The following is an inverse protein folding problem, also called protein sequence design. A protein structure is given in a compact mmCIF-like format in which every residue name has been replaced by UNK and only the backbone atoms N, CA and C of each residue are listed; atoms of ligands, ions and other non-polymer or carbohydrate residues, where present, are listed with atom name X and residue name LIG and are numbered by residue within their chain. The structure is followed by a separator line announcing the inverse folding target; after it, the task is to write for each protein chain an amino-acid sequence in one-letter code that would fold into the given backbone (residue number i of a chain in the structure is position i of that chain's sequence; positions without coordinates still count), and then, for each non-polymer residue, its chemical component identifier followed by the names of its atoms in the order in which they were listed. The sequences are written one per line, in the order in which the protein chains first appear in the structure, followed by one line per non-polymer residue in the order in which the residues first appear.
data_IF_235260123688
#
_entry.id   IF_235260123688
#
_cell.length_a   1.000
_cell.length_b   1.000
_cell.length_c   1.000
_cell.angle_alpha   90.00
_cell.angle_beta   90.00
_cell.angle_gamma   90.00
#
_symmetry.space_group_name_H-M   'P 1'
#
loop_
_entity.id
_entity.type
_entity.pdbx_description
1 polymer ?
#
# COMPACT_ATOMS: atom_id res chain seq x y z
N UNK A 1 47.01 -13.05 -5.52
CA UNK A 1 45.93 -11.59 -6.20
C UNK A 1 44.14 -12.27 -6.03
N UNK A 2 44.33 -11.33 -4.55
CA UNK A 2 42.79 -10.95 -4.48
C UNK A 2 41.88 -10.68 -5.50
N UNK A 3 40.72 -11.94 -5.99
CA UNK A 3 39.38 -11.07 -6.96
C UNK A 3 38.63 -10.18 -5.77
N UNK A 4 39.29 -8.72 -5.90
CA UNK A 4 38.44 -7.89 -5.48
C UNK A 4 36.87 -8.14 -4.92
N UNK A 5 36.29 -8.08 -4.32
CA UNK A 5 35.04 -8.02 -3.96
C UNK A 5 34.04 -6.84 -4.11
N UNK A 6 34.73 -5.88 -4.89
CA UNK A 6 34.45 -4.73 -5.88
C UNK A 6 33.50 -4.37 -6.71
N UNK A 7 33.29 -6.00 -7.42
CA UNK A 7 32.73 -6.00 -8.77
C UNK A 7 31.14 -6.78 -8.61
N UNK A 8 31.03 -6.19 -7.15
CA UNK A 8 29.39 -6.75 -7.33
C UNK A 8 28.72 -5.21 -7.76
N UNK A 9 28.23 -5.74 -8.73
CA UNK A 9 27.51 -5.13 -9.76
C UNK A 9 26.25 -4.40 -9.33
N UNK A 10 25.84 -3.30 -8.69
CA UNK A 10 24.98 -2.69 -8.18
C UNK A 10 23.64 -2.91 -9.39
N UNK A 11 22.89 -4.30 -8.87
CA UNK A 11 21.79 -3.94 -10.16
C UNK A 11 21.09 -2.83 -10.01
N UNK A 12 20.74 -2.68 -11.27
CA UNK A 12 19.78 -1.55 -11.79
C UNK A 12 18.08 -1.63 -10.85
N UNK A 13 17.65 -0.50 -10.32
CA UNK A 13 16.52 -0.54 -9.37
C UNK A 13 16.07 -1.53 -10.08
N UNK A 14 15.32 -2.04 -9.11
CA UNK A 14 13.85 -3.15 -9.90
C UNK A 14 12.68 -2.53 -9.67
N UNK A 15 11.51 -2.10 -10.08
CA UNK A 15 10.64 -1.60 -9.16
C UNK A 15 9.30 -2.47 -8.86
N UNK A 16 8.73 -2.70 -7.75
CA UNK A 16 8.17 -3.30 -7.53
C UNK A 16 6.58 -2.43 -7.75
N UNK A 17 5.57 -2.13 -8.03
CA UNK A 17 4.28 -2.01 -8.42
C UNK A 17 3.18 -2.98 -7.69
N UNK A 18 2.44 -2.20 -6.99
CA UNK A 18 1.54 -2.55 -6.37
C UNK A 18 -0.15 -1.62 -7.14
N UNK A 19 -1.06 -2.38 -7.60
CA UNK A 19 -2.42 -1.80 -7.77
C UNK A 19 -3.62 -2.21 -7.02
N UNK A 20 -4.32 -1.34 -6.55
CA UNK A 20 -5.61 -1.67 -5.65
C UNK A 20 -6.53 -1.28 -6.97
N UNK A 21 -7.21 -2.24 -7.32
CA UNK A 21 -8.28 -1.74 -8.33
C UNK A 21 -9.71 -1.77 -7.66
N UNK A 22 -9.83 -2.39 -6.78
CA UNK A 22 -11.48 -1.75 -6.38
C UNK A 22 -11.28 -2.61 -4.51
N UNK A 23 -12.77 -2.33 -4.58
CA UNK A 23 -13.11 -3.25 -3.03
C UNK A 23 -14.61 -3.13 -3.03
N UNK A 24 -14.73 -4.46 -2.39
CA UNK A 24 -16.24 -4.93 -2.42
C UNK A 24 -16.85 -4.97 -0.89
N UNK A 25 -18.33 -4.33 -0.72
CA UNK A 25 -18.97 -4.44 0.18
C UNK A 25 -18.17 -3.59 1.56
N UNK A 26 -17.36 -2.66 1.35
CA UNK A 26 -17.30 -1.14 2.22
C UNK A 26 -18.51 -0.69 2.96
N UNK A 27 -18.17 -0.79 4.62
CA UNK A 27 -19.14 -0.74 5.14
C UNK A 27 -18.88 0.62 6.29
N UNK A 28 -19.68 1.63 6.35
CA UNK A 28 -18.67 3.36 7.54
C UNK A 28 -18.99 2.11 8.67
N UNK A 29 -18.37 2.87 9.41
CA UNK A 29 -18.76 3.09 11.10
C UNK A 29 -19.77 3.93 11.54
N UNK A 30 -20.10 4.90 10.96
CA UNK A 30 -21.27 6.14 11.16
C UNK A 30 -21.89 6.05 10.07
N UNK A 31 -21.77 5.53 8.98
CA UNK A 31 -22.99 5.12 7.94
C UNK A 31 -22.75 4.04 6.74
N UNK A 32 -23.69 4.34 5.60
CA UNK A 32 -23.38 3.71 4.73
C UNK A 32 -22.90 3.47 3.62
N UNK A 33 -22.73 5.05 3.42
CA UNK A 33 -21.65 6.07 2.33
C UNK A 33 -20.44 6.11 2.70
N UNK A 34 -19.65 5.65 3.54
CA UNK A 34 -18.31 6.31 4.32
C UNK A 34 -17.25 6.66 2.94
N UNK A 35 -16.85 8.32 3.13
CA UNK A 35 -15.52 8.41 2.32
C UNK A 35 -14.23 7.42 3.10
N UNK A 36 -13.65 6.73 1.79
CA UNK A 36 -12.27 6.35 2.16
C UNK A 36 -11.38 6.15 1.20
N UNK A 37 -10.22 5.76 1.97
CA UNK A 37 -8.92 5.65 0.41
C UNK A 37 -8.03 4.53 1.00
N UNK A 38 -7.28 4.03 0.48
CA UNK A 38 -6.43 3.15 0.47
C UNK A 38 -5.00 3.78 1.13
N UNK A 39 -4.35 3.24 2.06
CA UNK A 39 -2.88 3.71 2.53
C UNK A 39 -2.37 2.17 2.16
N UNK A 40 -1.11 2.53 1.64
CA UNK A 40 -0.07 0.85 1.01
C UNK A 40 0.95 1.53 1.84
N UNK A 41 1.42 0.76 2.42
CA UNK A 41 2.78 0.95 2.78
C UNK A 41 3.38 -0.68 3.02
N UNK A 42 5.33 -0.62 3.28
CA UNK A 42 6.00 -1.31 2.97
C UNK A 42 6.78 -1.47 3.90
N UNK A 43 7.37 -2.40 4.64
CA UNK A 43 8.50 -2.16 5.36
C UNK A 43 9.01 -0.70 6.82
N UNK A 44 7.74 -0.67 7.02
CA UNK A 44 7.00 1.01 7.87
C UNK A 44 7.31 1.96 6.87
N UNK A 45 7.28 1.65 5.52
CA UNK A 45 7.77 2.85 4.76
C UNK A 45 6.23 3.70 3.80
N UNK A 46 5.31 4.85 4.32
CA UNK A 46 4.26 4.90 3.59
C UNK A 46 4.66 4.92 2.14
N UNK A 47 4.26 4.39 1.21
CA UNK A 47 4.30 4.02 -0.63
C UNK A 47 3.28 5.27 -0.88
N UNK A 48 2.27 5.50 -0.54
CA UNK A 48 1.08 6.57 -0.64
C UNK A 48 -0.30 6.12 -0.40
N UNK A 49 -0.93 7.34 -0.04
CA UNK A 49 -2.17 7.20 0.30
C UNK A 49 -3.21 7.24 -1.54
N UNK A 50 -4.16 6.70 -1.62
CA UNK A 50 -5.50 6.95 -2.90
C UNK A 50 -5.87 8.00 -2.58
N UNK A 51 -6.69 8.55 -3.76
CA UNK A 51 -7.77 9.39 -3.82
C UNK A 51 -9.01 9.10 -2.61
N UNK A 52 -9.41 9.98 -2.06
CA UNK A 52 -10.21 9.84 -1.22
C UNK A 52 -11.83 9.62 -1.91
N UNK A 53 -12.24 8.52 -2.03
CA UNK A 53 -13.64 8.18 -2.94
C UNK A 53 -14.86 8.15 -1.79
N UNK A 54 -15.76 8.50 -2.13
CA UNK A 54 -17.36 8.03 -1.59
C UNK A 54 -17.59 6.83 -1.83
N UNK A 55 -17.50 5.80 -0.99
CA UNK A 55 -18.12 4.10 -1.08
C UNK A 55 -20.22 4.41 -1.14
N UNK A 56 -20.57 3.42 -2.18
CA UNK A 56 -21.91 2.91 -2.06
C UNK A 56 -22.12 1.35 -1.33
N UNK A 57 -23.35 1.39 -0.71
CA UNK A 57 -23.16 0.02 0.09
C UNK A 57 -23.52 -0.74 -0.87
N UNK A 58 -22.98 -1.81 -0.53
CA UNK A 58 -23.33 -3.05 -1.52
C UNK A 58 -22.84 -3.29 -2.79
N UNK A 59 -21.82 -1.88 -3.61
CA UNK A 59 -21.53 -1.79 -4.76
C UNK A 59 -19.73 -1.85 -4.42
N UNK A 60 -19.53 -1.33 -5.89
CA UNK A 60 -17.77 -2.02 -6.06
C UNK A 60 -17.77 -0.38 -5.69
N UNK A 61 -16.62 -0.28 -5.62
CA UNK A 61 -15.34 0.74 -5.35
C UNK A 61 -14.45 1.11 -5.87
N UNK A 62 -13.99 2.00 -7.27
CA UNK A 62 -13.02 1.37 -7.89
C UNK A 62 -11.90 2.21 -7.43
N UNK A 63 -10.71 2.23 -7.23
CA UNK A 63 -9.81 2.80 -6.29
C UNK A 63 -8.80 3.40 -7.98
N UNK A 64 -8.39 1.90 -8.30
CA UNK A 64 -7.59 1.89 -9.63
C UNK A 64 -5.97 2.74 -9.35
N UNK A 65 -5.60 2.45 -7.95
CA UNK A 65 -4.61 3.26 -7.15
C UNK A 65 -3.38 2.24 -7.21
N UNK A 66 -2.28 3.27 -7.81
CA UNK A 66 -0.65 2.50 -7.49
C UNK A 66 0.28 2.99 -6.89
N UNK A 67 0.45 2.01 -6.28
CA UNK A 67 1.95 2.50 -4.71
C UNK A 67 2.74 1.71 -6.04
N UNK A 68 4.14 2.27 -5.18
CA UNK A 68 5.28 1.70 -6.12
C UNK A 68 6.88 1.57 -4.71
N UNK A 69 7.80 0.88 -5.11
CA UNK A 69 8.65 0.32 -4.68
C UNK A 69 10.15 -0.20 -5.20
N UNK A 70 11.13 0.67 -4.67
CA UNK A 70 12.42 -0.12 -5.80
C UNK A 70 12.88 -1.11 -4.83
N UNK A 71 13.91 -2.15 -5.76
CA UNK A 71 14.34 -3.28 -4.89
C UNK A 71 16.32 -2.78 -5.67
N UNK A 72 16.61 -3.08 -4.66
CA UNK A 72 18.20 -2.86 -4.85
C UNK A 72 18.96 -1.18 -5.76
N UNK A 73 19.89 -1.10 -6.30
CA UNK A 73 20.69 0.48 -6.66
C UNK A 73 21.20 0.79 -4.96
N UNK A 74 20.35 2.15 -4.96
CA UNK A 74 20.06 2.91 -3.52
C UNK A 74 18.60 2.91 -2.55
N UNK A 75 18.22 1.76 -3.31
CA UNK A 75 16.59 1.23 -2.43
C UNK A 75 17.13 0.88 -1.26
N UNK A 76 16.24 1.32 -0.27
CA UNK A 76 16.78 0.54 1.31
C UNK A 76 15.94 -1.12 1.30
N UNK A 77 15.31 -1.31 0.27
CA UNK A 77 14.70 -2.77 0.41
C UNK A 77 15.26 -3.84 -0.61
N UNK A 78 15.80 -4.71 -0.26
CA UNK A 78 16.38 -5.46 -0.55
C UNK A 78 15.59 -6.87 -1.17
N UNK A 79 16.06 -8.12 -1.53
CA UNK A 79 15.43 -9.27 -2.45
C UNK A 79 15.02 -10.32 -0.80
N UNK A 80 15.69 -9.77 0.05
CA UNK A 80 15.15 -10.65 1.78
C UNK A 80 13.58 -10.32 1.81
N UNK A 81 13.80 -8.42 2.16
CA UNK A 81 12.79 -7.69 2.31
C UNK A 81 11.09 -8.46 1.82
N UNK A 82 11.65 -8.35 0.47
CA UNK A 82 10.59 -8.95 -0.40
C UNK A 82 10.15 -10.80 0.13
N UNK A 83 11.49 -11.27 -0.05
CA UNK A 83 10.93 -12.81 0.70
C UNK A 83 9.88 -12.81 2.05
N UNK A 84 10.05 -11.72 2.86
CA UNK A 84 9.79 -11.71 4.27
C UNK A 84 8.75 -10.79 4.56
N UNK A 85 8.78 -9.59 3.98
CA UNK A 85 7.92 -8.32 4.46
C UNK A 85 6.67 -8.44 3.89
N UNK A 86 5.34 -8.23 4.12
CA UNK A 86 4.62 -7.99 2.91
C UNK A 86 4.17 -6.29 2.76
N UNK A 87 3.53 -6.19 1.89
CA UNK A 87 2.63 -4.87 2.00
C UNK A 87 1.48 -4.89 2.85
N UNK A 88 1.62 -3.74 2.92
CA UNK A 88 0.19 -3.46 4.10
C UNK A 88 -0.73 -2.59 3.31
N UNK A 89 -1.93 -3.09 3.16
CA UNK A 89 -2.74 -1.99 2.17
C UNK A 89 -4.07 -1.73 3.69
N UNK A 90 -4.19 -0.84 4.06
CA UNK A 90 -5.11 -0.11 5.08
C UNK A 90 -6.29 0.51 4.52
N UNK A 91 -7.72 -0.21 4.63
CA UNK A 91 -8.53 0.93 4.10
C UNK A 91 -8.90 1.31 5.21
N UNK A 92 -9.15 3.17 4.78
CA UNK A 92 -9.19 4.03 5.84
C UNK A 92 -10.69 4.91 5.95
N UNK A 93 -11.45 5.11 6.75
CA UNK A 93 -12.92 5.89 6.53
C UNK A 93 -12.34 7.01 7.28
N UNK A 94 -13.00 8.13 6.62
CA UNK A 94 -12.71 9.74 6.93
C UNK A 94 -14.17 10.09 7.18
N UNK A 95 -14.50 10.25 8.62
CA UNK A 95 -15.49 10.95 9.61
C UNK A 95 -15.25 12.09 8.88
N UNK A 96 -17.13 12.47 8.92
CA UNK A 96 -17.81 13.49 9.15
C UNK A 96 -16.74 15.07 10.32
N UNK A 97 -16.71 15.91 9.55
CA UNK A 97 -16.18 16.53 10.62
C UNK A 97 -16.89 17.25 11.21
N UNK A 98 -17.09 17.40 12.97
CA UNK A 98 -17.54 17.35 14.07
C UNK A 98 -17.08 19.40 14.49
N UNK A 99 -18.16 20.48 14.12
CA UNK A 99 -18.55 22.06 13.89
C UNK A 99 -17.02 22.87 14.77
N UNK A 100 -16.10 21.81 15.48
CA UNK A 100 -15.37 22.68 16.12
C UNK A 100 -13.64 21.88 15.69
N UNK A 101 -13.60 20.85 15.86
CA UNK A 101 -12.40 19.84 14.82
C UNK A 101 -11.85 20.62 13.38
N UNK A 102 -10.32 21.37 13.32
CA UNK A 102 -9.46 21.43 12.28
C UNK A 102 -9.07 20.31 12.16
N UNK A 103 -8.47 18.88 12.11
CA UNK A 103 -8.14 17.81 11.64
C UNK A 103 -9.00 17.09 11.01
N UNK A 104 -9.00 16.62 10.14
CA UNK A 104 -9.88 15.24 9.96
C UNK A 104 -9.57 13.81 10.67
N UNK A 105 -10.66 13.29 11.29
CA UNK A 105 -10.80 12.35 12.27
C UNK A 105 -10.88 10.88 11.20
N UNK A 106 -10.18 10.14 11.31
CA UNK A 106 -10.14 8.96 10.39
C UNK A 106 -10.06 7.57 10.91
N UNK A 107 -10.80 6.47 10.79
CA UNK A 107 -11.16 5.35 11.63
C UNK A 107 -10.46 4.12 10.31
N UNK A 108 -10.23 2.87 10.68
CA UNK A 108 -9.78 1.66 9.77
C UNK A 108 -10.75 1.19 9.91
N UNK A 109 -11.47 0.56 8.46
CA UNK A 109 -11.90 -0.58 8.22
C UNK A 109 -11.64 -1.85 8.33
N UNK A 110 -9.93 -1.54 7.60
CA UNK A 110 -9.75 -3.01 7.59
C UNK A 110 -8.58 -2.81 7.02
N UNK A 111 -7.43 -4.12 6.86
CA UNK A 111 -6.20 -4.30 6.59
C UNK A 111 -6.09 -5.66 6.13
N UNK A 112 -5.26 -5.55 4.94
CA UNK A 112 -4.50 -6.74 3.92
C UNK A 112 -3.22 -6.55 4.22
N UNK A 113 -2.89 -8.23 3.76
CA UNK A 113 -1.01 -8.53 3.92
C UNK A 113 -1.09 -8.37 2.34
N UNK A 114 0.19 -8.49 1.53
CA UNK A 114 -0.08 -9.03 0.19
C UNK A 114 0.80 -9.70 0.35
N UNK A 115 1.47 -10.76 0.33
CA UNK A 115 2.21 -11.47 -0.17
C UNK A 115 3.55 -11.04 -1.15
N UNK A 116 4.77 -11.05 -0.81
CA UNK A 116 5.54 -11.00 -2.24
C UNK A 116 6.46 -11.92 -3.16
N UNK A 117 6.36 -12.83 -2.03
CA UNK A 117 7.35 -14.56 -2.45
C UNK A 117 7.12 -14.49 -3.30
N UNK A 118 6.16 -14.96 -3.88
CA UNK A 118 5.42 -15.11 -5.39
C UNK A 118 6.35 -14.15 -6.25
N UNK A 119 6.35 -13.27 -6.34
CA UNK A 119 7.21 -12.25 -7.30
C UNK A 119 8.91 -13.28 -7.36
N UNK A 120 9.23 -13.57 -5.94
CA UNK A 120 10.40 -13.96 -6.40
C UNK A 120 10.73 -15.31 -7.04
N UNK A 121 9.29 -16.24 -6.93
CA UNK A 121 9.18 -17.35 -7.50
C UNK A 121 8.69 -16.93 -9.36
N UNK A 122 9.06 -15.91 -9.62
CA UNK A 122 8.38 -15.68 -10.75
C UNK A 122 7.08 -16.21 -11.31
N UNK A 123 6.12 -15.99 -10.35
CA UNK A 123 4.59 -16.49 -10.42
C UNK A 123 3.80 -15.33 -10.05
#
# INVERSE_FOLDING_TARGET
METSLEDARTRPPAPVHITVLRAHDLRGVKGDAPVTYIRSEYNNVLLGDSPKLETTPDATTEYNFTSSFDIGGESPHSLDDVAHKPVLLTVIEILPKEKKQKEEKTCVLGQSAVDLLPLLRGK
#
